data_IF_467935208194
#
_entry.id   IF_467935208194
#
_cell.length_a   1.000
_cell.length_b   1.000
_cell.length_c   1.000
_cell.angle_alpha   90.00
_cell.angle_beta   90.00
_cell.angle_gamma   90.00
#
_symmetry.space_group_name_H-M   'P 1'
#
loop_
_entity.id
_entity.type
_entity.pdbx_description
1 polymer ?
#
# COMPACT_ATOMS: atom_id res chain seq x y z
N UNK A 1 7.93 5.06 -17.81
CA UNK A 1 7.71 4.16 -17.00
C UNK A 1 6.68 4.81 -15.69
N UNK A 2 6.11 4.12 -14.97
CA UNK A 2 5.68 5.38 -13.67
C UNK A 2 5.85 4.10 -12.42
N UNK A 3 5.71 4.86 -10.86
CA UNK A 3 5.58 4.71 -10.07
C UNK A 3 4.61 4.41 -9.61
N UNK A 4 3.74 3.11 -9.32
CA UNK A 4 2.00 3.44 -8.68
C UNK A 4 2.12 3.12 -7.56
N UNK A 5 1.61 4.57 -6.62
CA UNK A 5 0.93 4.46 -5.12
C UNK A 5 0.05 3.95 -4.98
N UNK A 6 -0.55 2.65 -4.96
CA UNK A 6 -1.92 2.25 -4.57
C UNK A 6 -1.92 1.70 -2.89
N UNK A 7 -2.95 2.85 -2.48
CA UNK A 7 -2.98 2.51 -0.92
C UNK A 7 -4.90 2.34 -0.35
N UNK A 8 -5.02 1.70 0.72
CA UNK A 8 -5.75 1.59 0.97
C UNK A 8 -5.80 2.14 2.29
N UNK A 9 -6.29 3.26 2.84
CA UNK A 9 -5.41 4.34 4.01
C UNK A 9 -6.38 5.03 4.63
N UNK A 10 -7.43 4.43 5.52
CA UNK A 10 -8.75 5.22 5.52
C UNK A 10 -8.34 6.31 7.02
N UNK A 11 -7.19 6.51 7.85
CA UNK A 11 -6.54 7.46 9.32
C UNK A 11 -5.68 8.07 8.33
N UNK A 12 -5.18 7.87 6.39
CA UNK A 12 -3.92 8.41 6.39
C UNK A 12 -2.40 7.72 6.14
N UNK A 13 -2.61 7.16 8.02
CA UNK A 13 -0.57 6.39 7.92
C UNK A 13 -0.50 6.01 7.20
N UNK A 14 -1.00 4.36 6.29
CA UNK A 14 -0.53 4.12 4.94
C UNK A 14 0.17 4.98 4.14
N UNK A 15 -1.09 5.82 4.09
CA UNK A 15 -0.92 6.82 2.71
C UNK A 15 0.77 7.43 2.60
N UNK A 16 1.06 8.05 3.82
CA UNK A 16 1.85 8.86 4.11
C UNK A 16 3.10 7.96 4.00
N UNK A 17 3.41 6.72 4.70
CA UNK A 17 4.67 5.88 4.52
C UNK A 17 5.10 5.61 3.05
N UNK A 18 3.72 5.40 2.84
CA UNK A 18 3.86 4.95 1.07
C UNK A 18 4.27 6.42 0.03
N UNK A 19 3.80 7.82 0.40
CA UNK A 19 4.10 8.63 -0.56
C UNK A 19 6.21 9.11 -0.24
N UNK A 20 6.59 8.98 0.89
CA UNK A 20 8.09 8.73 1.57
C UNK A 20 8.39 7.70 0.67
N UNK A 21 8.20 6.75 0.97
CA UNK A 21 8.77 5.53 -0.33
C UNK A 21 8.67 5.86 -1.92
N UNK A 22 7.48 6.27 -2.50
CA UNK A 22 7.31 6.69 -3.47
C UNK A 22 8.22 8.00 -3.91
N UNK A 23 8.35 8.86 -3.09
CA UNK A 23 9.39 10.13 -3.22
C UNK A 23 10.51 9.75 -3.47
N UNK A 24 11.32 8.55 -2.51
CA UNK A 24 12.59 8.28 -2.98
C UNK A 24 13.01 7.78 -4.05
N UNK A 25 11.62 6.66 -4.56
CA UNK A 25 11.88 6.03 -5.82
C UNK A 25 11.64 7.22 -6.69
N UNK A 26 10.79 8.35 -6.98
CA UNK A 26 10.49 9.08 -7.90
C UNK A 26 12.31 9.92 -7.79
N UNK A 27 13.13 10.14 -6.76
CA UNK A 27 14.35 10.80 -6.85
C UNK A 27 15.48 10.17 -7.06
N UNK A 28 15.55 9.07 -7.49
CA UNK A 28 16.54 7.82 -7.76
C UNK A 28 15.75 7.69 -9.11
N UNK A 29 14.97 7.21 -9.38
CA UNK A 29 14.17 7.03 -10.45
C UNK A 29 13.69 7.91 -12.08
N UNK A 30 13.83 8.90 -11.42
CA UNK A 30 12.93 10.11 -12.45
C UNK A 30 11.79 9.65 -12.78
N UNK A 31 10.95 8.33 -12.66
CA UNK A 31 9.45 8.09 -12.84
C UNK A 31 8.62 9.24 -12.45
N UNK A 32 7.38 9.29 -12.87
CA UNK A 32 6.03 9.92 -12.71
C UNK A 32 5.23 9.02 -11.49
N UNK A 33 5.11 9.24 -10.57
CA UNK A 33 4.27 8.81 -9.41
C UNK A 33 3.04 9.24 -9.57
N UNK A 34 2.13 8.36 -9.51
CA UNK A 34 1.13 8.55 -10.08
C UNK A 34 -0.21 7.77 -8.82
N UNK A 35 -0.75 7.95 -7.74
CA UNK A 35 -1.85 8.09 -7.02
C UNK A 35 -3.12 7.06 -7.50
N UNK A 36 -3.45 6.04 -6.51
CA UNK A 36 -4.66 5.57 -6.33
C UNK A 36 -5.33 5.18 -5.35
N UNK A 37 -6.12 6.24 -4.42
CA UNK A 37 -6.47 5.61 -3.48
C UNK A 37 -7.95 4.81 -3.66
N UNK A 38 -7.79 3.45 -3.09
CA UNK A 38 -8.69 2.29 -3.04
C UNK A 38 -9.87 2.44 -1.43
N UNK A 39 -9.30 3.07 -0.86
CA UNK A 39 -9.62 3.57 0.38
C UNK A 39 -11.60 3.17 0.27
N UNK A 40 -12.15 4.20 -0.84
CA UNK A 40 -13.65 4.12 -1.08
C UNK A 40 -13.61 3.18 -1.83
N UNK A 41 -15.32 2.30 -1.46
CA UNK A 41 -15.62 1.33 -2.20
C UNK A 41 -15.57 1.44 -3.54
N UNK A 42 -15.93 2.20 -4.31
CA UNK A 42 -16.13 2.77 -5.72
C UNK A 42 -14.91 3.01 -6.09
N UNK A 43 -13.44 2.81 -5.71
CA UNK A 43 -12.48 2.90 -6.15
C UNK A 43 -11.73 1.80 -6.30
N UNK A 44 -12.26 0.66 -6.04
CA UNK A 44 -12.14 -1.02 -5.87
C UNK A 44 -12.12 -1.06 -7.53
N UNK A 45 -11.37 -2.26 -7.76
CA UNK A 45 -10.99 -3.44 -8.81
C UNK A 45 -10.72 -2.33 -10.06
N UNK A 46 -10.02 -1.40 -9.39
CA UNK A 46 -9.27 -1.12 -11.16
C UNK A 46 -7.82 -2.17 -11.85
N UNK A 47 -8.13 -1.95 -12.44
CA UNK A 47 -6.74 -3.07 -13.20
C UNK A 47 -6.00 -1.62 -13.63
N UNK A 48 -4.11 -2.48 -13.44
CA UNK A 48 -2.83 -1.07 -14.00
C UNK A 48 -2.99 -2.14 -15.20
N UNK A 49 -2.40 -1.22 -16.12
CA UNK A 49 -1.26 -2.21 -17.08
C UNK A 49 0.25 -1.91 -16.26
N UNK A 50 0.83 -3.51 -16.99
CA UNK A 50 1.85 -4.35 -16.40
C UNK A 50 3.24 -3.36 -16.51
N UNK A 51 2.89 -1.91 -16.83
CA UNK A 51 4.47 -0.88 -17.13
C UNK A 51 4.46 -0.60 -15.85
N UNK A 52 5.78 -0.91 -15.08
CA UNK A 52 6.40 0.26 -14.24
C UNK A 52 6.79 -0.27 -12.65
N UNK A 53 6.62 0.60 -11.58
CA UNK A 53 6.80 -0.29 -10.16
C UNK A 53 5.15 -0.06 -9.62
N UNK A 54 5.03 -0.75 -8.99
CA UNK A 54 3.63 -0.48 -7.96
C UNK A 54 4.08 -0.93 -6.51
N UNK A 55 3.59 0.18 -5.60
CA UNK A 55 3.92 0.75 -4.18
C UNK A 55 2.34 0.50 -3.84
N UNK A 56 2.16 -0.60 -3.03
CA UNK A 56 1.06 -1.13 -2.24
C UNK A 56 1.14 -1.19 -0.91
N UNK A 57 0.13 -0.25 -0.07
CA UNK A 57 0.55 -0.10 1.08
C UNK A 57 -1.26 -0.17 1.34
N UNK A 58 -1.55 -0.61 2.79
CA UNK A 58 -2.67 -1.09 3.53
C UNK A 58 -2.01 -0.64 5.45
N UNK A 59 -2.92 -0.44 6.05
CA UNK A 59 -3.12 -0.63 7.61
C UNK A 59 -3.27 -1.86 8.47
N UNK A 60 -2.46 -2.17 9.58
CA UNK A 60 -2.86 -2.95 10.84
C UNK A 60 -3.86 -2.69 11.30
N UNK A 61 -4.67 -2.91 12.01
CA UNK A 61 -5.81 -2.83 13.24
C UNK A 61 -6.17 -3.74 14.13
N UNK A 62 -5.32 -3.73 15.41
CA UNK A 62 -5.35 -5.05 16.29
C UNK A 62 -5.12 -6.32 15.64
N UNK A 63 -3.96 -6.30 14.87
CA UNK A 63 -3.60 -7.92 14.33
C UNK A 63 -4.44 -8.16 12.87
N UNK A 64 -5.46 -7.13 12.21
CA UNK A 64 -6.41 -7.28 11.42
C UNK A 64 -5.56 -6.31 10.16
N UNK A 65 -5.59 -6.85 8.83
CA UNK A 65 -5.43 -6.49 7.77
C UNK A 65 -6.90 -6.36 6.74
N UNK A 66 -7.25 -5.05 5.86
CA UNK A 66 -8.14 -5.26 4.87
C UNK A 66 -8.73 -6.85 4.59
N UNK A 67 -9.87 -7.34 4.43
CA UNK A 67 -10.51 -8.25 3.79
C UNK A 67 -10.05 -8.55 2.07
N UNK A 68 -9.87 -7.66 1.51
CA UNK A 68 -9.27 -7.87 0.03
C UNK A 68 -8.24 -8.49 0.03
N UNK A 69 -7.11 -8.47 1.30
CA UNK A 69 -5.98 -9.13 1.45
C UNK A 69 -6.05 -10.10 1.82
N UNK A 70 -6.33 -10.31 2.81
CA UNK A 70 -6.20 -11.83 3.24
C UNK A 70 -7.36 -11.93 4.20
N UNK A 71 -7.52 -12.89 4.85
CA UNK A 71 -8.98 -13.70 5.94
C UNK A 71 -8.78 -13.15 7.38
N UNK A 72 -8.09 -11.48 7.27
CA UNK A 72 -8.22 -10.62 8.21
C UNK A 72 -6.59 -10.80 9.30
N UNK A 73 -5.91 -12.09 8.68
CA UNK A 73 -4.92 -12.14 9.61
C UNK A 73 -3.70 -11.38 9.77
N UNK A 74 -3.19 -11.34 10.19
CA UNK A 74 -1.51 -10.45 10.03
C UNK A 74 -0.67 -11.10 9.89
N UNK A 75 -0.18 -12.19 10.40
CA UNK A 75 0.93 -12.43 10.19
C UNK A 75 0.95 -13.04 8.93
N UNK A 76 0.30 -13.81 8.37
CA UNK A 76 0.51 -13.93 7.42
C UNK A 76 -0.16 -13.02 5.55
N UNK A 77 -0.12 -11.91 6.27
CA UNK A 77 -1.12 -11.12 5.07
C UNK A 77 -0.05 -10.04 4.24
N UNK A 78 1.10 -10.32 4.53
CA UNK A 78 2.29 -9.77 3.38
C UNK A 78 2.75 -10.69 2.67
N UNK A 79 2.85 -12.46 2.98
CA UNK A 79 2.67 -13.68 2.44
C UNK A 79 1.54 -13.52 1.14
N UNK A 80 0.48 -13.67 1.78
CA UNK A 80 -0.63 -13.54 1.35
C UNK A 80 -0.63 -12.98 0.49
N UNK A 81 -0.36 -11.41 0.48
CA UNK A 81 -0.54 -10.38 -0.60
C UNK A 81 0.62 -10.69 -1.61
N UNK A 82 1.67 -10.79 -1.42
CA UNK A 82 2.71 -11.73 -2.30
C UNK A 82 2.42 -12.59 -3.11
N UNK A 83 1.54 -13.34 -2.42
CA UNK A 83 1.41 -14.86 -3.82
C UNK A 83 -0.26 -13.90 -4.61
N UNK A 84 -0.85 -12.81 -4.25
CA UNK A 84 -1.68 -12.83 -5.27
C UNK A 84 -1.05 -12.05 -6.25
N UNK A 85 -0.08 -11.16 -5.83
CA UNK A 85 0.48 -10.49 -6.83
C UNK A 85 1.36 -11.40 -7.86
N UNK A 86 2.04 -12.36 -6.99
CA UNK A 86 2.60 -12.87 -7.89
C UNK A 86 1.96 -14.14 -8.99
N UNK A 87 0.61 -14.64 -8.70
CA UNK A 87 -0.52 -15.22 -9.62
C UNK A 87 -0.98 -14.49 -10.49
N UNK A 88 -0.74 -13.03 -10.03
CA UNK A 88 -1.08 -11.97 -11.39
C UNK A 88 0.35 -11.39 -12.30
N UNK A 89 1.10 -12.34 -11.89
CA UNK A 89 2.45 -12.14 -13.18
C UNK A 89 3.09 -10.44 -12.16
N UNK A 90 3.32 -10.27 -11.39
CA UNK A 90 3.64 -9.21 -10.76
C UNK A 90 5.01 -10.26 -9.76
N UNK A 91 6.23 -8.97 -10.30
CA UNK A 91 7.84 -9.53 -9.48
C UNK A 91 8.06 -8.60 -8.38
N UNK A 92 8.00 -9.49 -7.71
CA UNK A 92 8.14 -9.21 -6.19
C UNK A 92 9.25 -8.75 -5.90
N UNK A 93 9.79 -7.32 -5.98
CA UNK A 93 11.21 -6.58 -5.04
C UNK A 93 11.45 -6.89 -3.66
N UNK A 94 10.43 -6.58 -2.98
CA UNK A 94 10.24 -6.37 -1.30
C UNK A 94 9.01 -6.14 -1.08
N UNK A 95 8.95 -6.25 0.55
CA UNK A 95 7.77 -6.14 1.33
C UNK A 95 7.73 -6.01 2.76
N UNK A 96 7.57 -4.96 3.84
CA UNK A 96 7.76 -4.66 5.13
C UNK A 96 6.52 -4.11 5.76
N UNK A 97 6.76 -4.10 6.97
CA UNK A 97 5.77 -3.80 7.85
C UNK A 97 6.14 -3.01 8.39
N UNK A 98 5.59 -1.52 8.91
CA UNK A 98 6.08 0.11 9.27
C UNK A 98 5.50 -0.20 10.53
N UNK A 99 5.55 0.43 11.53
CA UNK A 99 5.03 0.96 12.77
C UNK A 99 4.65 2.59 12.54
N UNK A 100 3.04 2.67 12.37
CA UNK A 100 2.74 4.13 11.94
C UNK A 100 2.20 4.67 13.53
N UNK A 101 1.96 5.80 14.23
CA UNK A 101 0.91 5.97 15.04
C UNK A 101 0.15 6.15 15.07
N UNK A 102 -0.48 5.19 15.87
CA UNK A 102 -2.19 5.40 15.70
C UNK A 102 -2.79 6.33 16.02
N UNK A 103 -3.62 6.95 15.28
CA UNK A 103 -4.38 8.14 15.33
C UNK A 103 -5.58 8.14 16.29
N UNK A 104 -4.62 8.95 17.50
CA UNK A 104 -5.71 9.04 18.86
C UNK A 104 -5.13 10.24 19.21
N UNK A 105 -5.63 11.60 18.97
CA UNK A 105 -5.47 12.64 19.51
C UNK A 105 -4.28 13.24 18.67
N UNK A 106 -3.86 14.24 18.17
CA UNK A 106 -3.31 15.99 18.74
C UNK A 106 -3.85 16.18 19.91
N UNK A 107 -3.49 15.82 20.97
CA UNK A 107 -3.76 16.83 22.35
C UNK A 107 -3.08 17.74 21.50
N UNK A 108 -4.23 18.88 21.83
CA UNK A 108 -3.69 20.18 21.55
C UNK A 108 -3.49 20.54 23.06
N UNK A 109 -2.11 20.82 23.39
CA UNK A 109 -1.37 21.57 24.21
C UNK A 109 -1.27 22.98 23.98
#
# INVERSE_FOLDING_TARGET
MRIRNVFFSPTGGSKKIADSFCARLRKELGFEVVHTDITPVKARGQSFDGEGILVFSFPVYGGRVPVQISDRDYDDALLECADILRSRGYRLAGSGAFVAEHSYAEYFV
#
